data_IF_205022133269
#
_entry.id   IF_205022133269
#
_cell.length_a   1.000
_cell.length_b   1.000
_cell.length_c   1.000
_cell.angle_alpha   90.00
_cell.angle_beta   90.00
_cell.angle_gamma   90.00
#
_symmetry.space_group_name_H-M   'P 1'
#
loop_
_entity.id
_entity.type
_entity.pdbx_description
1 polymer ?
#
# COMPACT_ATOMS: atom_id res chain seq x y z
N UNK A 1 -11.26 -4.63 2.27
CA UNK A 1 -11.00 -5.28 1.50
C UNK A 1 -10.15 -6.60 1.52
N UNK A 2 -11.29 -7.56 0.64
CA UNK A 2 -10.68 -9.07 0.76
C UNK A 2 -8.98 -8.81 0.36
N UNK A 3 -8.45 -10.21 0.75
CA UNK A 3 -7.14 -10.85 0.16
C UNK A 3 -6.43 -9.82 -0.61
N UNK A 4 -6.06 -8.88 0.28
CA UNK A 4 -4.84 -7.65 0.24
C UNK A 4 -3.26 -8.51 0.42
N UNK A 5 -3.33 -9.13 1.45
CA UNK A 5 -2.24 -9.82 1.40
C UNK A 5 -1.65 -10.69 0.71
N UNK A 6 -2.36 -11.19 -0.83
CA UNK A 6 -2.02 -12.17 -2.22
C UNK A 6 -1.83 -10.90 -2.89
N UNK A 7 -2.60 -10.03 -2.78
CA UNK A 7 -2.50 -8.68 -3.84
C UNK A 7 -0.72 -8.47 -3.53
N UNK A 8 -0.75 -7.99 -2.75
CA UNK A 8 0.68 -7.14 -2.03
C UNK A 8 1.68 -8.64 -2.51
N UNK A 9 1.60 -9.10 -2.17
CA UNK A 9 3.04 -10.58 -2.66
C UNK A 9 3.40 -10.31 -4.07
N UNK A 10 1.90 -9.96 -4.78
CA UNK A 10 2.16 -10.00 -6.80
C UNK A 10 2.50 -8.82 -6.47
N UNK A 11 2.21 -7.59 -5.94
CA UNK A 11 3.04 -6.48 -6.31
C UNK A 11 4.64 -6.25 -6.11
N UNK A 12 4.86 -6.75 -5.21
CA UNK A 12 6.22 -7.18 -4.80
C UNK A 12 7.51 -7.86 -6.12
N UNK A 13 6.21 -9.12 -6.31
CA UNK A 13 7.07 -10.04 -7.51
C UNK A 13 7.00 -8.95 -8.88
N UNK A 14 5.97 -8.63 -8.99
CA UNK A 14 6.14 -7.75 -10.32
C UNK A 14 7.05 -6.14 -9.79
N UNK A 15 7.45 -5.92 -8.80
CA UNK A 15 8.44 -4.90 -8.76
C UNK A 15 8.05 -3.84 -8.63
N UNK A 16 6.55 -3.25 -8.20
CA UNK A 16 6.30 -2.11 -7.87
C UNK A 16 6.68 -1.70 -6.53
N UNK A 17 7.07 -0.53 -6.51
CA UNK A 17 7.98 0.43 -5.70
C UNK A 17 6.66 1.08 -3.90
N UNK A 18 5.56 1.43 -4.84
CA UNK A 18 4.37 1.56 -3.82
C UNK A 18 3.61 1.12 -3.84
N UNK A 19 2.91 0.67 -3.08
CA UNK A 19 1.28 -0.05 -2.93
C UNK A 19 0.79 1.45 -1.78
N UNK A 20 -0.30 1.45 -2.71
CA UNK A 20 -1.53 2.96 -1.68
C UNK A 20 -2.52 1.63 -1.08
N UNK A 21 -2.41 1.85 0.17
CA UNK A 21 -3.15 1.17 1.00
C UNK A 21 -4.55 1.95 1.69
N UNK A 22 -6.16 1.25 1.96
CA UNK A 22 -6.87 2.10 2.98
C UNK A 22 -6.21 1.54 4.57
N UNK A 23 -6.45 3.04 5.44
CA UNK A 23 -5.53 2.76 6.65
C UNK A 23 -6.26 1.30 7.67
N UNK A 24 -7.62 1.51 7.65
CA UNK A 24 -7.98 -0.15 8.07
C UNK A 24 -7.71 -1.55 7.50
N UNK A 25 -6.98 -1.36 6.60
CA UNK A 25 -6.13 -2.81 6.34
C UNK A 25 -4.87 -2.53 6.72
N UNK A 26 -4.15 -1.74 7.17
CA UNK A 26 -2.65 -1.69 7.58
C UNK A 26 -2.25 -3.12 8.52
N UNK A 27 -3.55 -3.30 9.27
CA UNK A 27 -3.26 -4.62 10.34
C UNK A 27 -2.77 -5.53 9.60
N UNK A 28 -3.62 -5.89 8.33
CA UNK A 28 -3.55 -7.15 7.19
C UNK A 28 -2.32 -7.80 6.93
N UNK A 29 -1.40 -6.64 6.93
CA UNK A 29 0.21 -6.61 6.29
C UNK A 29 1.17 -6.35 7.22
N UNK A 30 0.82 -6.62 8.51
CA UNK A 30 2.20 -6.84 9.80
C UNK A 30 2.59 -8.14 9.61
N UNK A 31 2.29 -8.98 9.12
CA UNK A 31 2.82 -10.62 8.92
C UNK A 31 3.96 -10.67 7.49
N UNK A 32 3.52 -9.59 6.57
CA UNK A 32 3.61 -9.53 4.98
C UNK A 32 5.17 -8.51 4.90
N UNK A 33 6.34 -9.82 4.87
CA UNK A 33 7.16 -9.02 4.05
C UNK A 33 6.98 -7.80 3.47
N UNK A 34 7.78 -7.04 3.60
CA UNK A 34 7.13 -5.36 3.05
C UNK A 34 8.54 -4.92 2.49
N UNK A 35 9.38 -5.60 2.64
CA UNK A 35 11.08 -5.27 1.98
C UNK A 35 10.73 -4.94 0.35
N UNK A 36 11.68 -3.54 0.38
CA UNK A 36 11.31 -3.52 -1.30
C UNK A 36 10.26 -2.72 -1.77
N UNK A 37 9.19 -2.50 -1.48
CA UNK A 37 7.82 -2.32 -1.46
C UNK A 37 7.45 -0.51 -0.61
N UNK A 38 6.94 0.13 -0.51
CA UNK A 38 6.62 1.60 0.34
C UNK A 38 5.30 1.68 0.54
N UNK A 39 4.52 1.12 1.80
CA UNK A 39 3.27 1.37 2.20
C UNK A 39 2.61 2.69 2.33
N UNK A 40 1.78 3.15 1.50
CA UNK A 40 1.57 4.50 2.05
C UNK A 40 -0.35 3.86 2.21
N UNK A 41 -0.63 4.49 3.84
CA UNK A 41 -1.51 4.40 4.27
C UNK A 41 -2.24 5.48 4.24
N UNK A 42 -3.82 5.29 3.52
CA UNK A 42 -4.56 6.83 3.37
C UNK A 42 -6.23 6.51 3.96
N UNK A 43 -6.80 7.66 4.87
CA UNK A 43 -7.59 7.37 5.29
C UNK A 43 -8.86 7.96 4.09
N UNK A 44 -9.07 8.48 3.36
CA UNK A 44 -9.83 8.97 2.30
C UNK A 44 -8.76 9.29 1.00
N UNK A 45 -9.55 10.38 0.21
CA UNK A 45 -8.78 10.13 -1.30
C UNK A 45 -8.39 11.39 -1.36
N UNK A 46 -8.36 12.59 -0.32
CA UNK A 46 -7.73 13.96 -0.56
C UNK A 46 -6.46 13.29 0.00
N UNK A 47 -5.93 12.48 0.85
CA UNK A 47 -4.63 11.44 1.32
C UNK A 47 -4.24 11.10 0.69
N UNK A 48 -4.91 10.33 -0.74
CA UNK A 48 -4.39 9.66 -1.85
C UNK A 48 -3.58 10.85 -2.36
N UNK A 49 -4.40 11.91 -3.22
CA UNK A 49 -3.86 12.90 -3.94
C UNK A 49 -3.15 13.72 -3.36
N UNK A 50 -2.81 13.87 -1.97
CA UNK A 50 -1.68 14.50 -1.87
C UNK A 50 -0.68 14.02 -1.08
N UNK A 51 -0.44 12.34 -0.92
CA UNK A 51 0.62 11.61 -0.52
C UNK A 51 1.21 11.13 -2.64
N UNK A 52 0.39 10.69 -3.12
CA UNK A 52 0.35 10.13 -4.07
C UNK A 52 0.83 10.88 -5.62
N UNK A 53 0.25 11.85 -5.62
CA UNK A 53 0.27 12.64 -6.95
C UNK A 53 1.02 13.95 -6.52
N UNK A 54 1.02 14.89 -4.91
CA UNK A 54 1.70 15.58 -4.82
C UNK A 54 3.50 15.56 -4.81
N UNK A 55 4.02 15.97 -5.83
CA UNK A 55 5.42 16.10 -5.75
C UNK A 55 5.54 17.64 -5.03
N UNK A 56 6.34 17.37 -4.30
CA UNK A 56 7.25 18.58 -3.21
C UNK A 56 8.40 19.61 -4.17
#
# INVERSE_FOLDING_TARGET
VARMDKRLNELIKLGFKKCVIPKVAEKSFKAIDTSGITIVTCSNLKEVLNKVFRTD
#
